data_IF_188139282375
#
_entry.id   IF_188139282375
#
_cell.length_a   1.000
_cell.length_b   1.000
_cell.length_c   1.000
_cell.angle_alpha   90.00
_cell.angle_beta   90.00
_cell.angle_gamma   90.00
#
_symmetry.space_group_name_H-M   'P 1'
#
loop_
_entity.id
_entity.type
_entity.pdbx_description
1 polymer ?
#
# COMPACT_ATOMS: atom_id res chain seq x y z
N UNK A 1 -1.34 21.46 -9.88
CA UNK A 1 -1.49 20.30 -9.15
C UNK A 1 -2.80 19.60 -9.12
N UNK A 2 -2.21 18.23 -9.33
CA UNK A 2 -3.46 17.74 -9.50
C UNK A 2 -4.32 16.85 -8.26
N UNK A 3 -5.88 16.80 -8.18
CA UNK A 3 -6.33 16.05 -7.27
C UNK A 3 -5.43 14.63 -6.86
N UNK A 4 -4.94 14.51 -6.11
CA UNK A 4 -4.42 13.26 -5.59
C UNK A 4 -5.45 12.05 -5.25
N UNK A 5 -5.65 10.93 -5.91
CA UNK A 5 -6.44 10.34 -5.05
C UNK A 5 -5.46 9.86 -3.93
N UNK A 6 -5.99 10.14 -2.68
CA UNK A 6 -5.71 9.71 -1.16
C UNK A 6 -6.85 8.57 -0.59
N UNK A 7 -6.40 7.69 0.09
CA UNK A 7 -7.49 6.73 0.33
C UNK A 7 -7.70 7.37 2.01
N UNK A 8 -8.84 7.24 1.94
CA UNK A 8 -9.45 8.27 3.25
C UNK A 8 -8.98 7.65 4.54
N UNK A 9 -8.94 8.14 5.71
CA UNK A 9 -8.99 8.01 6.91
C UNK A 9 -9.54 6.57 7.52
N UNK A 10 -10.50 6.14 7.18
CA UNK A 10 -11.14 4.86 7.21
C UNK A 10 -10.25 3.92 6.88
N UNK A 11 -10.07 3.95 5.26
CA UNK A 11 -9.65 3.11 4.33
C UNK A 11 -8.12 2.72 4.82
N UNK A 12 -7.47 3.84 5.30
CA UNK A 12 -6.15 3.70 6.12
C UNK A 12 -5.77 3.06 6.79
N UNK A 13 -6.94 3.08 8.12
CA UNK A 13 -6.96 2.75 9.26
C UNK A 13 -7.56 1.27 9.48
N UNK A 14 -8.18 0.69 8.52
CA UNK A 14 -8.15 -0.83 7.91
C UNK A 14 -7.23 -1.33 7.65
N UNK A 15 -6.68 -0.89 6.81
CA UNK A 15 -4.99 -1.64 6.23
C UNK A 15 -4.08 -1.26 6.93
N UNK A 16 -3.75 -0.32 7.62
CA UNK A 16 -2.13 -0.66 8.18
C UNK A 16 -1.83 -1.18 9.52
N UNK A 17 -3.02 -1.70 9.97
CA UNK A 17 -2.72 -2.92 10.66
C UNK A 17 -1.82 -4.16 10.13
N UNK A 18 -2.07 -3.79 9.04
CA UNK A 18 -0.98 -5.02 8.28
C UNK A 18 0.07 -5.09 7.52
N UNK A 19 0.60 -3.47 7.75
CA UNK A 19 2.21 -3.24 7.48
C UNK A 19 3.10 -3.58 8.41
N UNK A 20 4.03 -3.89 7.40
CA UNK A 20 5.06 -4.36 8.47
C UNK A 20 5.70 -3.33 9.66
N UNK A 21 6.56 -4.10 10.37
CA UNK A 21 7.31 -2.55 11.57
C UNK A 21 8.40 -1.99 10.41
N UNK A 22 8.79 -1.27 10.95
CA UNK A 22 9.63 -0.04 10.19
C UNK A 22 11.16 -0.78 10.82
N UNK A 23 12.24 -0.85 10.03
CA UNK A 23 13.34 -1.13 10.20
C UNK A 23 14.16 -0.02 11.00
N UNK A 24 14.08 0.62 12.18
CA UNK A 24 14.38 1.55 12.55
C UNK A 24 14.63 3.29 12.20
N UNK A 25 13.64 2.79 10.99
CA UNK A 25 13.64 4.37 9.92
C UNK A 25 11.98 4.64 10.09
N UNK A 26 11.13 5.33 10.79
CA UNK A 26 10.41 6.45 10.54
C UNK A 26 9.72 6.55 9.26
N UNK A 27 8.41 6.08 8.85
CA UNK A 27 8.22 6.04 7.49
C UNK A 27 7.35 7.47 7.23
N UNK A 28 8.16 7.84 6.66
CA UNK A 28 8.20 9.65 5.98
C UNK A 28 6.52 9.94 5.77
N UNK A 29 5.82 8.95 4.89
CA UNK A 29 4.55 8.74 4.67
C UNK A 29 3.43 7.55 3.73
N UNK A 30 3.34 6.39 4.46
CA UNK A 30 2.63 5.62 4.16
C UNK A 30 1.51 5.75 3.69
N UNK A 31 0.56 6.51 3.87
CA UNK A 31 -0.55 6.77 3.60
C UNK A 31 -0.51 7.40 1.74
N UNK A 32 0.73 8.45 1.73
CA UNK A 32 0.74 8.83 0.13
C UNK A 32 1.49 7.60 -0.84
N UNK A 33 2.48 6.79 -0.02
CA UNK A 33 2.43 5.63 -0.82
C UNK A 33 1.57 5.16 -1.03
N UNK A 34 0.89 4.56 0.00
CA UNK A 34 0.05 3.37 -0.55
C UNK A 34 -1.43 3.85 -1.39
N UNK A 35 -1.27 5.07 -1.41
CA UNK A 35 -2.49 5.36 -2.46
C UNK A 35 -2.05 5.59 -3.10
N UNK A 36 -0.52 6.05 -3.89
CA UNK A 36 -0.16 6.00 -5.32
C UNK A 36 -0.12 4.60 -5.98
N UNK A 37 0.49 3.79 -4.54
CA UNK A 37 -0.07 2.27 -5.58
C UNK A 37 -1.04 1.86 -6.14
N UNK A 38 -2.24 2.05 -4.93
CA UNK A 38 -3.69 2.49 -5.32
C UNK A 38 -4.07 2.77 -6.49
N UNK A 39 -3.35 3.90 -6.76
CA UNK A 39 -3.73 4.62 -8.20
C UNK A 39 -3.26 3.78 -9.01
N UNK A 40 -1.76 3.78 -9.34
CA UNK A 40 -1.26 2.94 -10.32
C UNK A 40 -2.16 1.60 -10.74
N UNK A 41 -2.53 0.79 -9.65
CA UNK A 41 -3.20 -0.60 -10.10
C UNK A 41 -4.71 -0.20 -10.27
N UNK A 42 -5.65 0.74 -9.47
CA UNK A 42 -6.37 1.42 -10.40
C UNK A 42 -7.06 1.39 -11.54
N UNK A 43 -5.84 2.08 -11.90
CA UNK A 43 -5.87 2.98 -13.62
C UNK A 43 -4.90 2.26 -14.38
N UNK A 44 -4.53 0.69 -14.39
CA UNK A 44 -4.00 0.15 -15.37
C UNK A 44 -2.58 1.01 -15.70
N UNK A 45 -2.00 1.53 -15.02
CA UNK A 45 -0.82 2.76 -15.50
C UNK A 45 0.75 1.76 -15.55
N UNK A 46 1.58 2.51 -15.87
CA UNK A 46 3.29 2.45 -15.80
C UNK A 46 3.45 3.07 -14.35
N UNK A 47 4.03 2.34 -13.60
CA UNK A 47 4.89 3.00 -12.79
C UNK A 47 5.07 4.22 -12.44
N UNK A 48 6.52 4.28 -13.77
CA UNK A 48 6.62 5.66 -14.18
C UNK A 48 5.92 7.35 -14.60
N UNK A 49 4.54 6.70 -15.02
CA UNK A 49 3.45 7.48 -15.28
C UNK A 49 2.45 8.14 -14.00
N UNK A 50 2.73 7.64 -12.10
CA UNK A 50 2.14 7.92 -11.57
C UNK A 50 2.92 9.23 -10.96
N UNK A 51 1.50 10.06 -10.49
CA UNK A 51 1.65 11.45 -10.17
C UNK A 51 3.22 11.64 -9.23
N UNK A 52 4.14 12.15 -9.51
CA UNK A 52 5.40 12.67 -9.01
C UNK A 52 4.63 13.16 -7.46
N UNK A 53 3.90 13.61 -6.76
CA UNK A 53 3.18 14.04 -5.65
C UNK A 53 3.11 12.93 -5.02
N UNK A 54 3.20 11.48 -5.31
CA UNK A 54 3.30 10.27 -4.83
C UNK A 54 4.25 9.80 -3.89
N UNK A 55 5.26 10.36 -4.60
CA UNK A 55 6.89 10.14 -4.54
C UNK A 55 7.42 9.55 -5.55
N UNK A 56 8.84 9.47 -5.58
CA UNK A 56 9.87 8.19 -6.74
C UNK A 56 8.92 7.27 -7.28
N UNK A 57 8.63 7.11 -8.24
CA UNK A 57 7.91 5.68 -9.14
C UNK A 57 8.69 4.28 -8.54
N UNK A 58 10.16 4.66 -8.47
CA UNK A 58 10.76 3.26 -8.07
C UNK A 58 10.17 3.02 -6.80
N UNK A 59 10.19 4.07 -5.55
CA UNK A 59 9.54 3.59 -4.44
C UNK A 59 8.54 3.03 -4.18
N UNK A 60 7.63 3.57 -5.04
CA UNK A 60 6.39 3.05 -5.40
C UNK A 60 6.13 1.24 -5.50
N UNK A 61 6.77 1.28 -6.47
CA UNK A 61 7.74 -0.18 -7.30
C UNK A 61 8.09 -1.17 -6.53
N UNK A 62 9.32 -0.60 -5.67
CA UNK A 62 9.94 -1.57 -4.71
C UNK A 62 9.16 -2.11 -3.31
N UNK A 63 8.15 -0.95 -2.86
CA UNK A 63 7.23 -1.27 -1.86
C UNK A 63 6.08 -2.44 -2.16
N UNK A 64 5.88 -2.40 -3.30
CA UNK A 64 4.75 -3.17 -4.16
C UNK A 64 5.12 -4.48 -3.95
N UNK A 65 6.74 -4.42 -4.85
CA UNK A 65 7.11 -5.86 -4.76
C UNK A 65 7.49 -6.34 -3.01
N UNK A 66 7.53 -5.91 -2.12
CA UNK A 66 8.44 -5.85 -1.05
C UNK A 66 6.88 -6.93 -0.58
N UNK A 67 6.10 -5.42 -0.22
CA UNK A 67 5.36 -6.01 -0.07
C UNK A 67 3.98 -7.30 -0.14
N UNK A 68 4.00 -7.39 -1.33
CA UNK A 68 3.38 -8.59 -1.97
C UNK A 68 4.06 -9.98 -1.61
N UNK A 69 5.06 -9.28 -1.51
CA UNK A 69 6.03 -10.98 -1.11
C UNK A 69 6.13 -11.38 0.12
N UNK A 70 6.02 -10.02 0.86
CA UNK A 70 5.51 -10.47 2.29
C UNK A 70 4.01 -10.67 2.90
N UNK A 71 3.26 -10.98 1.81
CA UNK A 71 1.72 -10.96 1.78
C UNK A 71 0.77 -10.27 2.34
N UNK A 72 1.20 -9.34 2.00
CA UNK A 72 0.91 -7.54 3.20
C UNK A 72 -0.58 -7.73 2.38
N UNK A 73 -0.39 -7.65 1.26
CA UNK A 73 -1.68 -7.39 0.40
C UNK A 73 -2.99 -8.59 0.39
N UNK A 74 -2.04 -9.87 1.01
CA UNK A 74 -3.27 -10.87 0.36
C UNK A 74 -3.82 -10.58 2.02
N UNK A 75 -3.35 -10.67 3.12
CA UNK A 75 -3.96 -10.38 4.63
C UNK A 75 -5.07 -9.17 4.82
N UNK A 76 -4.85 -8.16 3.54
CA UNK A 76 -5.52 -7.19 3.38
C UNK A 76 -6.99 -7.46 3.17
N UNK A 77 -6.50 -7.82 1.64
CA UNK A 77 -7.41 -8.62 1.02
C UNK A 77 -8.36 -9.61 1.73
N UNK A 78 -8.06 -10.70 2.24
CA UNK A 78 -8.69 -11.62 3.25
C UNK A 78 -9.45 -10.63 4.58
N UNK A 79 -8.61 -9.64 4.90
CA UNK A 79 -9.77 -9.02 5.97
C UNK A 79 -10.35 -8.04 5.56
N UNK A 80 -10.15 -7.57 4.55
CA UNK A 80 -11.52 -6.74 3.78
C UNK A 80 -12.65 -7.47 3.13
N UNK A 81 -12.53 -8.94 2.62
CA UNK A 81 -13.28 -9.83 2.28
C UNK A 81 -14.19 -10.35 3.06
N UNK A 82 -13.81 -10.07 4.71
CA UNK A 82 -14.16 -10.63 5.70
C UNK A 82 -13.57 -12.19 6.11
N UNK A 83 -12.98 -12.77 5.33
CA UNK A 83 -12.29 -13.59 5.94
C UNK A 83 -11.25 -13.62 6.76
N UNK A 84 -11.31 -13.59 8.33
CA UNK A 84 -10.66 -13.31 8.70
C UNK A 84 -9.03 -13.40 8.69
N UNK A 85 -8.15 -13.27 9.36
CA UNK A 85 -6.59 -13.97 8.71
C UNK A 85 -6.25 -15.64 9.57
N UNK A 86 -5.88 -16.21 8.36
CA UNK A 86 -5.56 -17.30 8.37
C UNK A 86 -4.80 -17.98 9.78
N UNK A 87 -4.63 -17.46 10.82
CA UNK A 87 -3.20 -17.85 11.95
C UNK A 87 -3.04 -18.90 12.22
N UNK A 88 -2.83 -19.58 11.09
CA UNK A 88 -2.92 -21.20 10.97
C UNK A 88 -1.86 -21.89 9.94
N UNK A 89 -0.92 -21.05 10.29
CA UNK A 89 0.48 -21.14 9.09
C UNK A 89 1.63 -20.91 10.01
N UNK A 90 1.96 -22.31 10.70
CA UNK A 90 3.00 -21.82 11.93
C UNK A 90 3.00 -23.43 11.75
#
# INVERSE_FOLDING_TARGET
MGDLFLLSERQMGQISPFFPLPHGVARVDDWRLVSGIVYVIRNGLQWKDAPKDYGPHKTLYNRFIRWSRQGVFDRIFASLAGEGPNLNAS
#
